data_IF_218590776316
#
_entry.id   IF_218590776316
#
_cell.length_a   1.000
_cell.length_b   1.000
_cell.length_c   1.000
_cell.angle_alpha   90.00
_cell.angle_beta   90.00
_cell.angle_gamma   90.00
#
_symmetry.space_group_name_H-M   'P 1'
#
loop_
_entity.id
_entity.type
_entity.pdbx_description
1 polymer ?
#
# COMPACT_ATOMS: atom_id res chain seq x y z
N UNK A 1 0.18 6.81 -10.40
CA UNK A 1 -0.21 7.61 -9.86
C UNK A 1 -0.64 9.15 -9.84
N UNK A 2 -1.94 9.66 -10.04
CA UNK A 2 -2.15 11.13 -10.57
C UNK A 2 -2.03 11.77 -8.82
N UNK A 3 -0.91 12.78 -8.71
CA UNK A 3 -0.43 13.89 -7.76
C UNK A 3 -1.81 14.66 -6.99
N UNK A 4 -2.10 15.08 -8.10
CA UNK A 4 -3.21 15.99 -8.07
C UNK A 4 -4.20 15.43 -7.47
N UNK A 5 -4.83 14.06 -7.32
CA UNK A 5 -5.65 13.62 -7.22
C UNK A 5 -5.42 13.31 -5.36
N UNK A 6 -4.45 12.86 -5.07
CA UNK A 6 -4.04 12.88 -3.53
C UNK A 6 -3.83 14.22 -3.04
N UNK A 7 -3.68 14.95 -3.65
CA UNK A 7 -3.48 16.39 -2.53
C UNK A 7 -5.83 17.00 -2.65
N UNK A 8 -6.16 16.02 -3.11
CA UNK A 8 -7.71 16.86 -3.12
C UNK A 8 -8.57 15.42 -2.16
N UNK A 9 -7.87 14.62 -1.60
CA UNK A 9 -8.44 13.64 -0.61
C UNK A 9 -7.87 13.46 0.79
N UNK A 10 -9.39 13.90 1.30
CA UNK A 10 -8.76 13.82 3.04
C UNK A 10 -8.11 12.56 3.34
N UNK A 11 -7.89 13.06 4.91
CA UNK A 11 -6.89 12.06 6.03
C UNK A 11 -7.50 10.95 5.89
N UNK A 12 -8.81 10.81 6.15
CA UNK A 12 -9.55 9.34 6.19
C UNK A 12 -9.49 8.78 4.81
N UNK A 13 -9.59 9.37 3.46
CA UNK A 13 -9.94 8.70 2.25
C UNK A 13 -8.02 8.45 1.78
N UNK A 14 -7.22 9.40 2.28
CA UNK A 14 -5.96 8.32 2.10
C UNK A 14 -5.60 7.62 3.01
N UNK A 15 -5.93 7.68 4.28
CA UNK A 15 -5.83 6.34 5.06
C UNK A 15 -6.37 4.91 4.39
N UNK A 16 -7.51 5.41 3.88
CA UNK A 16 -8.49 3.91 2.82
C UNK A 16 -7.61 3.51 1.65
N UNK A 17 -7.10 4.31 1.24
CA UNK A 17 -6.24 4.08 0.05
C UNK A 17 -4.76 3.48 0.22
N UNK A 18 -4.40 3.83 1.00
CA UNK A 18 -3.11 3.47 1.63
C UNK A 18 -3.43 2.30 2.27
N UNK A 19 -4.54 1.92 3.06
CA UNK A 19 -4.78 0.17 3.52
C UNK A 19 -5.03 -0.38 2.51
N UNK A 20 -5.64 -0.41 1.55
CA UNK A 20 -5.68 -0.64 0.25
C UNK A 20 -4.64 -1.43 -0.57
N UNK A 21 -3.83 -0.54 -0.60
CA UNK A 21 -2.63 -0.82 -1.29
C UNK A 21 -1.62 -1.71 -0.53
N UNK A 22 -1.87 -1.64 0.93
CA UNK A 22 -0.86 -2.36 1.52
C UNK A 22 -1.90 -4.03 1.29
N UNK A 23 -3.45 -4.15 1.62
CA UNK A 23 -4.02 -5.10 1.52
C UNK A 23 -4.05 -6.07 0.03
N UNK A 24 -3.54 -4.95 -1.06
CA UNK A 24 -3.20 -5.76 -2.55
C UNK A 24 -2.31 -6.30 -2.49
N UNK A 25 -1.21 -6.33 -1.99
CA UNK A 25 0.17 -6.71 -1.82
C UNK A 25 -0.07 -7.81 -1.31
N UNK A 26 -0.45 -7.57 0.36
CA UNK A 26 -0.45 -9.56 0.78
C UNK A 26 -1.32 -10.20 -0.27
N UNK A 27 -2.32 -9.57 -0.43
CA UNK A 27 -3.41 -10.63 -1.47
C UNK A 27 -2.51 -11.23 -2.75
N UNK A 28 -0.95 -10.78 -3.32
CA UNK A 28 -0.42 -11.15 -4.01
C UNK A 28 0.53 -12.19 -3.21
N UNK A 29 0.65 -12.49 -1.87
CA UNK A 29 1.20 -13.71 -1.07
C UNK A 29 0.49 -14.73 -0.69
N UNK A 30 -1.05 -14.39 -0.27
CA UNK A 30 -2.02 -15.21 -0.33
C UNK A 30 -2.54 -15.85 -1.33
N UNK A 31 -2.43 -15.43 -2.99
CA UNK A 31 -2.39 -16.24 -3.86
C UNK A 31 -1.35 -16.84 -4.44
N UNK A 32 -0.31 -16.85 -3.32
CA UNK A 32 1.15 -17.60 -4.05
C UNK A 32 1.73 -16.89 -5.45
N UNK A 33 1.23 -16.06 -5.59
CA UNK A 33 2.21 -14.95 -7.07
C UNK A 33 3.32 -14.11 -6.33
N UNK A 34 3.37 -14.40 -4.77
CA UNK A 34 4.72 -14.37 -4.14
C UNK A 34 4.84 -15.08 -2.97
N UNK A 35 6.15 -15.66 -2.58
CA UNK A 35 6.40 -16.52 -2.06
C UNK A 35 7.28 -16.16 -0.86
N UNK A 36 7.17 -14.59 -0.31
CA UNK A 36 7.53 -14.26 0.88
C UNK A 36 6.59 -14.03 1.79
N UNK A 37 7.48 -14.38 2.74
CA UNK A 37 6.21 -13.94 4.45
C UNK A 37 5.73 -12.37 4.71
N UNK A 38 4.25 -11.78 4.42
CA UNK A 38 3.30 -10.97 4.39
C UNK A 38 3.71 -10.27 6.06
N UNK A 39 4.05 -10.82 6.59
CA UNK A 39 4.68 -10.28 8.19
C UNK A 39 5.11 -8.74 8.21
N UNK A 40 5.65 -8.35 7.16
CA UNK A 40 6.15 -6.91 6.96
C UNK A 40 5.10 -6.07 6.73
N UNK A 41 3.58 -6.62 5.89
CA UNK A 41 3.00 -5.53 5.47
C UNK A 41 1.68 -5.65 6.33
N UNK A 42 1.45 -6.98 7.14
CA UNK A 42 0.99 -6.37 8.57
C UNK A 42 1.26 -5.51 9.24
N UNK A 43 2.54 -5.56 10.13
CA UNK A 43 3.26 -4.04 10.19
C UNK A 43 3.04 -3.14 9.51
N UNK A 44 2.93 -3.02 8.00
CA UNK A 44 3.11 -2.25 7.81
C UNK A 44 1.89 -1.05 7.84
N UNK A 45 0.36 -2.25 8.19
CA UNK A 45 -0.74 -1.78 8.15
C UNK A 45 -1.38 -2.00 9.65
N UNK A 46 -0.20 -1.79 10.63
CA UNK A 46 -0.83 -1.58 12.38
C UNK A 46 -0.09 0.29 11.96
N UNK A 47 1.02 0.52 11.37
CA UNK A 47 1.60 2.10 11.19
C UNK A 47 0.78 3.17 10.86
N UNK A 48 -0.12 2.76 9.67
CA UNK A 48 -1.07 3.82 9.20
C UNK A 48 -1.77 4.76 10.73
N UNK A 49 -2.23 3.90 11.05
CA UNK A 49 -3.21 4.33 12.57
C UNK A 49 -2.54 5.97 13.03
N UNK A 50 -1.16 6.00 13.22
CA UNK A 50 -0.18 6.99 13.46
C UNK A 50 0.80 7.42 12.14
N UNK A 51 -0.21 7.61 11.06
CA UNK A 51 0.64 8.63 10.13
C UNK A 51 -0.14 9.64 9.98
N UNK A 52 0.26 11.46 9.33
CA UNK A 52 -0.32 12.38 9.26
C UNK A 52 -0.37 11.87 7.48
N UNK A 53 -1.36 13.12 7.03
CA UNK A 53 -1.91 12.66 5.25
C UNK A 53 -0.71 12.61 5.20
N UNK A 54 0.60 13.42 4.75
CA UNK A 54 2.27 13.62 3.95
C UNK A 54 2.62 11.97 3.97
N UNK A 55 2.70 11.29 4.80
CA UNK A 55 2.97 9.98 5.53
C UNK A 55 2.37 9.10 4.51
N UNK A 56 0.72 9.24 4.94
CA UNK A 56 0.08 8.30 3.99
C UNK A 56 0.23 8.25 2.48
N UNK A 57 0.28 9.93 1.96
CA UNK A 57 0.60 9.84 0.78
C UNK A 57 1.80 9.31 0.30
N UNK A 58 2.98 9.54 0.70
CA UNK A 58 3.85 8.49 0.80
C UNK A 58 3.94 7.41 0.70
N UNK A 59 3.25 6.29 1.51
CA UNK A 59 2.58 5.07 1.86
C UNK A 59 1.69 4.80 0.14
N UNK A 60 0.81 5.55 0.09
CA UNK A 60 0.18 4.96 -1.36
C UNK A 60 1.27 4.78 -2.36
N UNK A 61 1.87 5.71 -2.37
CA UNK A 61 2.98 5.84 -3.55
C UNK A 61 3.97 4.68 -3.84
N UNK A 62 4.29 4.54 -2.67
CA UNK A 62 5.21 3.38 -2.23
C UNK A 62 4.25 2.04 -2.54
N UNK A 63 3.76 1.69 -1.90
CA UNK A 63 3.10 0.26 -1.70
C UNK A 63 2.62 0.16 -3.36
N UNK A 64 1.93 1.06 -3.77
CA UNK A 64 1.52 0.95 -5.48
C UNK A 64 2.72 0.70 -6.18
N UNK A 65 3.90 1.28 -6.05
CA UNK A 65 5.10 1.02 -7.13
C UNK A 65 5.38 -0.03 -7.07
N UNK A 66 5.51 -0.51 -5.76
CA UNK A 66 5.97 -2.32 -4.95
C UNK A 66 4.99 -2.75 -6.06
N UNK A 67 3.72 -3.43 -5.29
CA UNK A 67 2.68 -3.92 -6.19
C UNK A 67 2.79 -3.88 -7.62
N UNK A 68 3.00 -2.75 -8.35
CA UNK A 68 3.43 -3.33 -9.91
C UNK A 68 4.51 -3.66 -10.29
N UNK A 69 5.80 -4.12 -9.23
CA UNK A 69 6.40 -5.06 -9.63
C UNK A 69 6.25 -6.10 -9.06
N UNK A 70 5.73 -6.02 -7.79
CA UNK A 70 5.64 -7.18 -7.28
C UNK A 70 4.50 -8.07 -8.51
N UNK A 71 3.44 -7.81 -8.78
CA UNK A 71 2.41 -8.18 -9.87
C UNK A 71 3.16 -8.46 -11.27
N UNK A 72 4.20 -8.18 -11.55
CA UNK A 72 4.67 -7.59 -13.13
C UNK A 72 5.88 -8.80 -13.01
N UNK A 73 6.35 -8.99 -11.99
CA UNK A 73 7.91 -9.90 -11.74
C UNK A 73 7.09 -11.65 -11.20
N UNK A 74 6.46 -12.14 -12.09
CA UNK A 74 5.79 -13.69 -11.75
C UNK A 74 7.46 -13.86 -11.98
N UNK A 75 7.55 -14.93 -10.93
CA UNK A 75 9.17 -15.68 -10.70
C UNK A 75 8.74 -17.05 -11.43
#
# INVERSE_FOLDING_TARGET
MNKQLLESLSEDELYEVAEYGIQERINLRLTGLRADDPQFLYDALEKLDDMNAEELKQSIFIHSELYQLEKSQSL
#
